data_IF_439061508531
#
_entry.id   IF_439061508531
#
_cell.length_a   1.000
_cell.length_b   1.000
_cell.length_c   1.000
_cell.angle_alpha   90.00
_cell.angle_beta   90.00
_cell.angle_gamma   90.00
#
_symmetry.space_group_name_H-M   'P 1'
#
loop_
_entity.id
_entity.type
_entity.pdbx_description
1 polymer ?
#
# COMPACT_ATOMS: atom_id res chain seq x y z
N UNK A 1 -14.49 26.79 12.61
CA UNK A 1 -14.51 26.85 13.60
C UNK A 1 -12.79 25.59 13.82
N UNK A 2 -12.20 25.76 14.78
CA UNK A 2 -11.02 25.27 14.61
C UNK A 2 -11.19 24.19 16.13
N UNK A 3 -10.84 22.89 16.00
CA UNK A 3 -11.26 21.77 16.84
C UNK A 3 -9.90 21.24 17.48
N UNK A 4 -9.36 20.99 18.86
CA UNK A 4 -8.49 20.43 18.95
C UNK A 4 -8.69 19.00 19.38
N UNK A 5 -7.79 18.06 18.63
CA UNK A 5 -8.10 16.83 18.74
C UNK A 5 -6.93 16.48 19.76
N UNK A 6 -6.67 16.05 20.46
CA UNK A 6 -5.80 14.74 21.57
C UNK A 6 -6.12 13.81 21.40
N UNK A 7 -5.21 12.50 21.60
CA UNK A 7 -5.12 11.17 21.33
C UNK A 7 -5.79 10.81 20.39
N UNK A 8 -5.65 11.30 19.52
CA UNK A 8 -7.01 10.57 18.28
C UNK A 8 -6.07 9.51 17.67
N UNK A 9 -6.53 8.52 17.39
CA UNK A 9 -5.70 7.11 16.53
C UNK A 9 -7.12 6.87 15.54
N UNK A 10 -6.60 6.27 14.26
CA UNK A 10 -7.44 5.64 13.20
C UNK A 10 -7.16 4.12 12.86
N UNK A 11 -7.05 3.57 12.55
CA UNK A 11 -6.73 2.07 11.94
C UNK A 11 -7.29 2.24 10.60
N UNK A 12 -6.56 1.54 9.81
CA UNK A 12 -6.48 1.14 8.49
C UNK A 12 -6.67 -0.62 8.15
N UNK A 13 -8.19 -1.06 8.09
CA UNK A 13 -8.20 -2.09 8.55
C UNK A 13 -7.45 -3.18 7.75
N UNK A 14 -7.65 -3.29 6.50
CA UNK A 14 -7.04 -4.23 5.50
C UNK A 14 -5.48 -4.13 5.42
N UNK A 15 -4.64 -3.08 6.06
CA UNK A 15 -2.99 -2.98 6.47
C UNK A 15 -2.80 -3.12 7.52
N UNK A 16 -4.15 -3.17 8.45
CA UNK A 16 -3.31 -3.28 10.16
C UNK A 16 -2.73 -1.88 10.74
N UNK A 17 -2.78 -0.92 9.98
CA UNK A 17 -1.27 0.34 10.45
C UNK A 17 -2.19 1.07 10.88
N UNK A 18 -2.25 1.01 12.23
CA UNK A 18 -2.34 2.45 13.86
C UNK A 18 -1.86 3.48 13.09
N UNK A 19 -2.73 4.15 13.14
CA UNK A 19 -2.27 6.05 13.13
C UNK A 19 -2.96 7.13 14.02
N UNK A 20 -1.67 7.83 14.65
CA UNK A 20 -2.05 8.37 15.61
C UNK A 20 -1.67 9.99 15.69
N UNK A 21 -2.11 11.15 16.57
CA UNK A 21 -2.30 12.05 16.15
C UNK A 21 -3.01 13.30 17.26
N UNK A 22 -2.37 14.59 17.40
CA UNK A 22 -2.84 15.87 18.67
C UNK A 22 -2.40 16.93 18.15
N UNK A 23 -3.30 17.20 16.96
CA UNK A 23 -3.48 18.38 16.86
C UNK A 23 -4.65 18.85 16.48
N UNK A 24 -4.77 20.74 15.86
CA UNK A 24 -5.40 21.29 15.92
C UNK A 24 -6.30 21.33 14.00
N UNK A 25 -7.37 20.93 13.85
CA UNK A 25 -8.03 20.78 12.37
C UNK A 25 -8.71 22.09 12.64
N UNK A 26 -8.97 22.73 11.38
CA UNK A 26 -9.64 23.79 10.78
C UNK A 26 -10.85 23.19 9.89
N UNK A 27 -12.02 23.06 10.85
CA UNK A 27 -13.40 22.80 9.91
C UNK A 27 -14.22 23.93 9.40
N UNK A 28 -14.11 24.15 8.19
CA UNK A 28 -14.89 25.47 7.26
C UNK A 28 -15.90 25.12 6.97
N UNK A 29 -17.38 25.10 7.27
CA UNK A 29 -18.49 24.90 6.85
C UNK A 29 -18.49 23.27 6.43
N UNK A 30 -18.72 22.68 4.97
CA UNK A 30 -18.67 21.57 4.61
C UNK A 30 -17.02 20.62 4.57
N UNK A 31 -16.34 21.94 4.94
CA UNK A 31 -14.76 20.79 4.69
C UNK A 31 -13.83 21.06 6.18
N UNK A 32 -13.43 19.86 6.08
CA UNK A 32 -12.04 19.81 6.98
C UNK A 32 -10.87 19.72 6.52
N UNK A 33 -9.74 20.65 7.26
CA UNK A 33 -8.79 21.23 6.60
C UNK A 33 -7.75 20.55 7.20
N UNK A 34 -6.77 20.10 6.78
CA UNK A 34 -5.36 19.69 7.10
C UNK A 34 -4.41 20.51 6.49
N UNK A 35 -3.71 21.52 7.73
CA UNK A 35 -2.45 22.08 7.46
C UNK A 35 -0.97 21.72 8.00
N UNK A 36 -0.14 20.80 7.50
CA UNK A 36 1.15 20.65 8.32
C UNK A 36 0.81 19.38 9.18
N UNK A 37 -0.07 18.60 9.24
CA UNK A 37 -0.58 17.80 10.55
C UNK A 37 0.33 16.38 10.68
N UNK A 38 0.94 16.73 11.75
CA UNK A 38 1.80 15.60 11.91
C UNK A 38 1.05 14.07 12.25
N UNK A 39 1.06 12.85 11.96
CA UNK A 39 0.79 11.62 11.75
C UNK A 39 2.10 10.83 12.49
N UNK A 40 1.90 9.90 13.67
CA UNK A 40 2.65 9.20 14.39
C UNK A 40 2.12 7.92 14.31
N UNK A 41 2.89 6.83 13.52
CA UNK A 41 2.92 5.19 13.33
C UNK A 41 3.23 4.85 14.50
N UNK A 42 2.63 3.53 14.95
CA UNK A 42 3.53 3.14 16.29
C UNK A 42 4.60 2.78 16.82
N UNK A 43 5.51 3.04 16.00
CA UNK A 43 7.33 3.10 15.77
C UNK A 43 7.60 4.60 16.12
N UNK A 44 6.64 5.31 16.26
CA UNK A 44 6.89 6.67 16.79
C UNK A 44 7.11 7.35 14.92
N UNK A 45 7.60 7.09 14.32
CA UNK A 45 7.75 7.71 12.86
C UNK A 45 7.01 8.84 12.54
N UNK A 46 7.10 9.76 11.77
CA UNK A 46 6.29 11.05 11.48
C UNK A 46 5.76 11.03 10.05
N UNK A 47 4.73 11.26 9.90
CA UNK A 47 5.01 11.31 8.44
C UNK A 47 3.60 13.09 8.31
N UNK A 48 3.77 13.74 7.14
CA UNK A 48 3.23 15.50 7.78
C UNK A 48 2.27 15.10 6.43
N UNK A 49 0.61 15.35 7.04
CA UNK A 49 -0.51 15.32 5.99
C UNK A 49 -1.41 16.92 5.58
N UNK A 50 -1.48 16.90 4.19
CA UNK A 50 -1.95 18.38 3.97
C UNK A 50 -3.12 17.84 3.09
N UNK A 51 -4.37 18.84 3.02
CA UNK A 51 -5.26 18.54 2.13
C UNK A 51 -6.74 18.88 2.96
N UNK A 52 -7.43 18.38 2.37
CA UNK A 52 -8.88 18.30 2.47
C UNK A 52 -9.78 17.97 2.61
N UNK A 53 -10.84 17.34 3.53
CA UNK A 53 -11.89 16.53 3.47
C UNK A 53 -13.11 17.02 3.23
N UNK A 54 -13.85 16.93 2.26
CA UNK A 54 -15.07 17.54 1.88
C UNK A 54 -16.29 16.62 2.00
N UNK A 55 -17.05 17.23 2.42
CA UNK A 55 -18.56 16.33 2.99
C UNK A 55 -20.09 17.18 2.77
N UNK A 56 -21.35 16.77 2.81
CA UNK A 56 -22.56 17.33 2.61
C UNK A 56 -22.78 16.53 4.19
N UNK A 57 -23.01 17.28 4.63
CA UNK A 57 -23.60 16.98 6.43
C UNK A 57 -22.96 16.12 6.89
N UNK A 58 -21.11 15.67 6.91
CA UNK A 58 -21.37 14.30 7.13
C UNK A 58 -21.35 13.18 6.35
N UNK A 59 -22.19 13.57 5.06
CA UNK A 59 -22.05 12.28 4.06
C UNK A 59 -21.78 12.81 2.78
N UNK A 60 -21.23 11.78 1.68
CA UNK A 60 -20.92 12.25 0.67
C UNK A 60 -19.40 12.63 0.37
N UNK A 61 -18.81 12.16 1.66
CA UNK A 61 -17.30 12.22 1.96
C UNK A 61 -16.47 12.18 0.32
N UNK A 62 -15.20 13.38 0.17
CA UNK A 62 -14.56 13.43 -0.84
C UNK A 62 -13.34 13.96 -0.22
N UNK A 63 -12.54 13.13 -0.86
CA UNK A 63 -10.88 13.18 -0.09
C UNK A 63 -10.07 13.99 -1.31
N UNK A 64 -9.18 14.88 -0.55
CA UNK A 64 -8.21 14.95 -1.37
C UNK A 64 -6.88 15.47 -0.83
N UNK A 65 -6.29 14.41 0.00
CA UNK A 65 -4.91 14.24 0.81
C UNK A 65 -3.74 14.33 0.61
N UNK A 66 -2.54 14.70 0.49
CA UNK A 66 -1.38 14.53 0.31
C UNK A 66 -0.86 13.75 1.63
N UNK A 67 -0.11 12.87 1.78
CA UNK A 67 1.11 12.47 2.96
C UNK A 67 2.55 12.40 2.29
N UNK A 68 3.23 13.36 3.52
CA UNK A 68 5.05 12.88 2.85
C UNK A 68 5.11 11.98 4.09
N UNK A 69 5.97 11.06 4.06
CA UNK A 69 5.95 10.36 5.12
C UNK A 69 7.80 9.62 4.82
N UNK A 70 8.29 9.64 5.96
CA UNK A 70 9.88 9.07 6.34
C UNK A 70 10.16 8.01 6.80
N UNK A 71 10.45 6.98 6.35
CA UNK A 71 10.63 5.22 7.54
C UNK A 71 9.23 5.80 8.08
N UNK A 72 8.62 4.86 7.11
CA UNK A 72 6.97 5.40 8.06
C UNK A 72 6.69 4.09 7.74
N UNK A 73 5.93 3.43 8.95
CA UNK A 73 5.11 2.14 8.70
C UNK A 73 3.68 2.11 8.15
N UNK A 74 3.77 1.42 6.79
CA UNK A 74 2.44 1.29 6.10
C UNK A 74 1.92 0.26 5.94
N UNK A 75 2.33 -0.81 6.32
CA UNK A 75 1.76 -2.12 6.29
C UNK A 75 2.45 -2.74 7.78
N UNK A 76 1.45 -3.44 8.57
CA UNK A 76 1.20 -3.96 9.57
C UNK A 76 0.35 -4.97 9.97
N UNK A 77 0.05 -5.87 8.95
CA UNK A 77 -0.83 -6.74 9.09
C UNK A 77 0.25 -8.31 9.36
N UNK A 78 -0.95 -9.59 9.84
CA UNK A 78 -0.55 -10.69 10.08
C UNK A 78 -0.92 -11.78 9.15
N UNK A 79 -1.19 -13.15 9.10
CA UNK A 79 -1.41 -13.65 8.33
C UNK A 79 -3.36 -13.54 8.76
N UNK A 80 -3.69 -13.93 9.78
CA UNK A 80 -4.97 -14.00 10.82
C UNK A 80 -6.03 -12.45 10.01
N UNK A 81 -5.30 -11.57 9.60
CA UNK A 81 -5.55 -10.43 9.13
C UNK A 81 -5.83 -10.48 7.82
N UNK A 82 -4.56 -10.88 7.16
CA UNK A 82 -4.55 -10.49 5.85
C UNK A 82 -4.31 -12.21 5.09
N UNK A 83 -4.77 -12.72 4.51
CA UNK A 83 -3.95 -13.93 3.71
C UNK A 83 -3.40 -14.08 2.54
N UNK A 84 -3.88 -12.97 2.15
CA UNK A 84 -2.93 -12.60 0.58
C UNK A 84 -1.32 -12.18 0.95
N UNK A 85 -1.57 -11.27 1.73
CA UNK A 85 0.32 -10.64 1.47
C UNK A 85 0.18 -10.32 3.81
N UNK A 86 1.09 -10.56 4.37
CA UNK A 86 1.90 -10.07 5.53
C UNK A 86 2.86 -9.65 5.98
N UNK A 87 2.34 -8.97 7.12
CA UNK A 87 4.07 -8.88 7.78
C UNK A 87 4.49 -7.10 7.50
N UNK A 88 5.41 -6.45 7.68
CA UNK A 88 6.10 -5.03 7.93
C UNK A 88 6.53 -4.60 6.96
N UNK A 89 5.78 -3.23 6.11
CA UNK A 89 5.98 -2.96 5.53
C UNK A 89 6.58 -1.14 5.55
N UNK A 90 7.60 -0.56 5.67
CA UNK A 90 8.25 0.69 6.22
C UNK A 90 8.85 1.43 4.44
N UNK A 91 8.64 2.54 4.66
CA UNK A 91 8.83 3.36 3.02
C UNK A 91 9.01 4.65 3.49
N UNK A 92 9.39 5.52 2.62
CA UNK A 92 9.42 6.92 2.64
C UNK A 92 9.15 7.27 1.20
N UNK A 93 8.28 8.10 1.04
CA UNK A 93 7.57 8.66 -0.28
C UNK A 93 6.22 9.70 0.00
N UNK A 94 5.82 9.85 -0.97
CA UNK A 94 4.50 10.74 -1.18
C UNK A 94 3.50 9.80 -1.64
N UNK A 95 1.95 9.96 -0.84
CA UNK A 95 0.87 9.37 -1.00
C UNK A 95 -0.13 10.83 -1.45
N UNK A 96 -0.39 10.85 -2.48
CA UNK A 96 -1.84 11.47 -2.99
C UNK A 96 -3.05 10.40 -2.81
N UNK A 97 -4.40 10.81 -2.24
CA UNK A 97 -5.41 10.49 -2.02
C UNK A 97 -7.01 11.58 -2.29
N UNK A 98 -7.41 10.51 -3.53
CA UNK A 98 -8.17 11.77 -3.78
C UNK A 98 -9.86 11.16 -4.26
N UNK A 99 -10.66 11.60 -4.27
CA UNK A 99 -11.84 11.39 -5.00
C UNK A 99 -12.85 10.53 -3.46
N UNK A 100 -13.84 10.30 -4.10
CA UNK A 100 -14.84 9.60 -2.58
C UNK A 100 -14.22 8.09 -2.12
N UNK A 101 -15.03 7.82 -0.96
CA UNK A 101 -14.56 6.61 -0.57
C UNK A 101 -14.93 5.27 -1.31
N UNK A 102 -15.92 5.42 -2.19
CA UNK A 102 -16.00 4.48 -3.02
C UNK A 102 -15.19 4.37 -4.51
N UNK A 103 -14.78 5.55 -5.17
CA UNK A 103 -14.32 5.51 -5.99
C UNK A 103 -12.71 6.27 -5.91
N UNK A 104 -12.23 5.80 -4.61
CA UNK A 104 -10.90 6.40 -4.63
C UNK A 104 -9.43 6.07 -5.57
N UNK A 105 -8.96 7.11 -5.14
CA UNK A 105 -7.54 6.94 -6.35
C UNK A 105 -6.58 7.50 -5.41
N UNK A 106 -5.27 6.52 -5.69
CA UNK A 106 -4.41 6.53 -5.01
C UNK A 106 -2.75 6.75 -6.24
N UNK A 107 -2.08 7.82 -5.74
CA UNK A 107 -0.91 8.15 -6.64
C UNK A 107 0.20 7.99 -5.63
N UNK A 108 0.90 6.83 -5.28
CA UNK A 108 2.10 6.79 -4.69
C UNK A 108 3.29 6.92 -5.34
N UNK A 109 4.58 7.51 -4.92
CA UNK A 109 5.56 7.36 -5.14
C UNK A 109 6.53 7.33 -3.61
N UNK A 110 6.99 5.96 -3.44
CA UNK A 110 7.71 5.66 -2.63
C UNK A 110 9.01 4.76 -3.20
N UNK A 111 9.79 4.69 -1.76
CA UNK A 111 11.11 3.83 -1.65
C UNK A 111 10.72 3.14 -0.54
N UNK A 112 11.02 1.51 -0.73
CA UNK A 112 10.90 0.87 0.46
C UNK A 112 12.46 1.35 1.47
N UNK A 113 12.27 0.90 2.76
CA UNK A 113 12.77 1.41 3.90
C UNK A 113 13.32 -0.27 4.86
N UNK A 114 14.41 0.32 5.79
CA UNK A 114 14.76 -1.10 6.44
C UNK A 114 13.54 -1.27 7.32
N UNK A 115 13.92 -3.06 7.67
CA UNK A 115 13.12 -3.58 8.64
C UNK A 115 11.57 -3.87 7.66
N UNK A 116 11.29 -3.73 6.27
CA UNK A 116 10.21 -4.11 5.26
C UNK A 116 10.45 -5.01 5.44
N UNK A 117 9.64 -6.62 6.06
CA UNK A 117 9.68 -7.83 5.67
C UNK A 117 8.46 -8.03 5.31
N UNK A 118 8.07 -8.26 4.03
CA UNK A 118 6.65 -8.80 3.71
C UNK A 118 6.46 -10.53 3.18
N UNK A 119 5.64 -11.34 3.68
CA UNK A 119 5.09 -12.38 3.29
C UNK A 119 3.77 -12.52 2.55
N UNK A 120 4.56 -14.01 1.09
CA UNK A 120 3.62 -13.59 0.20
C UNK A 120 2.91 -15.33 0.03
N UNK A 121 1.98 -15.85 0.88
CA UNK A 121 1.25 -16.95 0.87
C UNK A 121 0.96 -17.43 -0.54
N UNK A 122 0.99 -18.58 -1.18
CA UNK A 122 0.98 -19.23 -2.87
C UNK A 122 -0.14 -20.42 -2.23
N UNK A 123 -1.33 -19.78 -1.65
CA UNK A 123 -2.18 -20.98 -1.36
C UNK A 123 -2.54 -21.28 -2.44
N UNK A 124 -2.42 -23.16 -2.36
CA UNK A 124 -2.47 -24.28 -3.23
C UNK A 124 -4.10 -24.43 -3.86
N UNK A 125 -5.12 -23.59 -2.72
CA UNK A 125 -6.50 -24.31 -2.57
C UNK A 125 -7.80 -23.23 -2.99
N UNK A 126 -6.89 -21.96 -3.81
CA UNK A 126 -7.82 -21.49 -4.96
C UNK A 126 -7.27 -21.17 -5.98
N UNK A 127 -8.01 -22.11 -7.36
CA UNK A 127 -7.26 -21.73 -8.77
C UNK A 127 -5.57 -21.18 -8.69
N UNK A 128 -5.36 -22.21 -9.63
CA UNK A 128 -3.64 -21.46 -9.93
C UNK A 128 -4.38 -20.56 -10.95
N UNK A 129 -4.41 -19.37 -10.70
CA UNK A 129 -4.24 -18.26 -11.20
C UNK A 129 -2.76 -17.60 -11.09
N UNK A 130 -2.81 -17.96 -13.05
CA UNK A 130 -1.09 -17.55 -13.25
C UNK A 130 -0.84 -16.42 -12.46
N UNK A 131 -0.03 -16.01 -11.71
CA UNK A 131 0.43 -14.72 -11.28
C UNK A 131 1.33 -14.08 -12.43
N UNK A 132 0.64 -12.56 -12.83
CA UNK A 132 1.62 -12.00 -14.23
C UNK A 132 3.03 -11.47 -13.29
N UNK A 133 3.56 -12.56 -13.72
CA UNK A 133 5.04 -12.28 -13.16
C UNK A 133 6.03 -10.96 -13.73
N UNK A 134 6.60 -10.13 -12.79
CA UNK A 134 7.03 -9.03 -12.69
C UNK A 134 8.22 -9.95 -13.90
N UNK A 135 8.72 -9.35 -14.72
CA UNK A 135 10.13 -9.76 -15.74
C UNK A 135 11.78 -9.71 -14.25
N UNK A 136 11.44 -11.08 -13.98
CA UNK A 136 12.77 -10.82 -13.26
C UNK A 136 13.82 -11.63 -14.03
N UNK A 137 14.95 -10.31 -14.44
CA UNK A 137 15.83 -10.60 -15.29
C UNK A 137 17.17 -11.02 -14.29
N UNK A 138 17.56 -12.54 -14.55
CA UNK A 138 18.18 -12.82 -13.67
C UNK A 138 19.39 -13.19 -14.76
N UNK A 139 20.50 -13.38 -14.69
CA UNK A 139 21.25 -13.71 -15.67
C UNK A 139 21.71 -15.39 -15.91
N UNK A 140 20.56 -15.86 -16.25
CA UNK A 140 20.60 -16.90 -17.11
C UNK A 140 19.14 -17.14 -17.73
N UNK A 141 18.91 -17.21 -18.97
CA UNK A 141 17.76 -17.81 -19.98
C UNK A 141 16.80 -17.98 -19.82
N UNK A 142 15.60 -17.58 -20.91
CA UNK A 142 14.67 -17.72 -21.17
C UNK A 142 13.28 -17.77 -20.27
N UNK A 143 12.37 -17.10 -20.26
CA UNK A 143 11.00 -17.17 -19.86
C UNK A 143 10.09 -16.63 -20.95
N UNK A 144 9.22 -17.22 -21.86
CA UNK A 144 7.98 -16.94 -22.50
C UNK A 144 6.89 -16.21 -21.66
N UNK A 145 6.92 -14.94 -22.47
CA UNK A 145 5.56 -14.29 -21.90
C UNK A 145 4.03 -15.44 -22.78
N UNK A 146 3.63 -15.29 -21.85
CA UNK A 146 2.17 -15.58 -22.47
C UNK A 146 1.12 -14.50 -21.26
N UNK A 147 0.49 -13.93 -21.72
CA UNK A 147 -0.68 -13.38 -21.24
C UNK A 147 -1.65 -14.39 -20.88
N UNK A 148 -2.14 -14.27 -19.42
CA UNK A 148 -3.47 -15.14 -19.17
C UNK A 148 -4.22 -14.32 -18.60
N UNK A 149 -5.66 -14.26 -18.53
CA UNK A 149 -6.54 -13.49 -17.85
C UNK A 149 -6.81 -13.96 -16.80
N UNK A 150 -6.44 -13.27 -15.33
CA UNK A 150 -6.69 -13.59 -14.34
C UNK A 150 -8.18 -13.31 -13.62
N UNK A 151 -9.34 -13.98 -13.21
CA UNK A 151 -10.75 -14.04 -12.56
C UNK A 151 -10.47 -13.56 -11.46
N UNK A 152 -9.80 -12.72 -10.43
CA UNK A 152 -10.29 -12.51 -9.00
C UNK A 152 -11.02 -11.44 -9.16
N UNK A 153 -11.88 -11.67 -8.17
CA UNK A 153 -13.16 -11.47 -7.95
C UNK A 153 -12.85 -10.19 -6.61
N UNK A 154 -11.86 -9.48 -6.25
CA UNK A 154 -11.82 -8.51 -5.43
C UNK A 154 -13.01 -7.15 -5.86
N UNK A 155 -13.77 -7.22 -5.21
CA UNK A 155 -14.40 -5.68 -6.11
C UNK A 155 -13.74 -4.43 -5.67
N UNK A 156 -12.83 -4.22 -6.51
CA UNK A 156 -12.34 -2.95 -7.02
C UNK A 156 -13.10 -2.12 -7.68
N UNK A 157 -14.19 -2.12 -8.01
CA UNK A 157 -14.95 -1.10 -8.61
C UNK A 157 -14.78 0.24 -7.89
N UNK A 158 -14.28 1.04 -9.19
CA UNK A 158 -14.19 2.52 -8.51
C UNK A 158 -12.32 3.05 -8.00
N UNK A 159 -12.08 1.63 -7.61
CA UNK A 159 -10.62 1.93 -7.06
C UNK A 159 -9.47 1.99 -8.25
N UNK A 160 -9.05 2.69 -7.86
CA UNK A 160 -7.71 3.22 -8.83
C UNK A 160 -6.72 3.58 -8.08
N UNK A 161 -5.12 2.86 -8.46
CA UNK A 161 -4.19 3.06 -8.16
C UNK A 161 -2.82 3.43 -9.68
N UNK A 162 -2.21 4.01 -8.96
CA UNK A 162 -0.53 4.25 -9.28
C UNK A 162 0.67 4.52 -8.47
N UNK A 163 1.11 3.76 -8.16
CA UNK A 163 2.53 3.26 -7.30
C UNK A 163 3.03 3.01 -8.30
N UNK A 164 4.39 3.94 -8.25
CA UNK A 164 5.77 3.50 -8.17
C UNK A 164 6.73 3.45 -6.90
N UNK A 165 7.07 2.60 -6.95
CA UNK A 165 7.83 1.97 -5.85
C UNK A 165 9.34 1.39 -6.55
N UNK A 166 10.46 2.02 -5.84
CA UNK A 166 11.97 1.44 -5.86
C UNK A 166 11.58 1.04 -4.41
N UNK A 167 12.22 -0.35 -4.97
CA UNK A 167 12.52 -1.32 -4.02
C UNK A 167 14.38 -1.36 -3.73
N UNK A 168 14.36 -1.17 -2.63
CA UNK A 168 15.75 -1.30 -2.10
C UNK A 168 16.27 -2.56 -1.39
N UNK A 169 17.84 -2.79 -1.52
CA UNK A 169 18.45 -4.14 -0.91
C UNK A 169 17.79 -4.83 0.10
N UNK A 170 17.61 -3.65 1.58
CA UNK A 170 17.30 -3.68 2.94
C UNK A 170 15.57 -3.93 2.99
N UNK A 171 14.80 -4.48 1.92
CA UNK A 171 13.99 -4.74 2.41
C UNK A 171 13.29 -6.20 1.80
N UNK A 172 12.99 -7.08 2.33
CA UNK A 172 13.05 -8.23 2.11
C UNK A 172 11.17 -8.88 1.77
N UNK A 173 11.29 -10.10 1.03
CA UNK A 173 9.50 -10.29 0.59
C UNK A 173 10.17 -11.86 0.69
N UNK A 174 9.05 -12.39 1.41
CA UNK A 174 9.29 -14.34 1.44
C UNK A 174 8.19 -14.75 1.00
N UNK A 175 7.96 -15.39 -0.25
CA UNK A 175 7.12 -16.26 -1.00
C UNK A 175 7.13 -17.53 -0.19
N UNK A 176 6.08 -18.02 0.16
CA UNK A 176 5.52 -19.22 1.05
C UNK A 176 5.07 -20.26 -0.22
N UNK A 177 5.48 -21.84 -0.56
CA UNK A 177 5.19 -21.89 -0.95
C UNK A 177 4.11 -23.25 -0.03
N UNK A 178 4.26 -23.78 1.02
CA UNK A 178 3.58 -24.48 2.02
C UNK A 178 4.75 -23.96 3.32
N UNK A 179 3.27 -23.43 4.28
CA UNK A 179 3.81 -23.07 5.16
C UNK A 179 3.55 -24.19 6.21
N UNK A 180 3.35 -25.96 6.26
CA UNK A 180 3.44 -26.58 7.05
C UNK A 180 4.71 -27.32 6.87
N UNK A 181 5.60 -27.52 5.55
CA UNK A 181 6.91 -27.78 4.90
C UNK A 181 7.44 -27.01 5.15
N UNK A 182 7.59 -25.57 5.38
CA UNK A 182 8.39 -24.96 5.40
C UNK A 182 9.26 -24.16 4.11
N UNK A 183 8.34 -24.38 2.92
CA UNK A 183 8.79 -23.90 1.71
C UNK A 183 8.61 -22.71 1.24
N UNK A 184 9.99 -21.50 1.76
CA UNK A 184 10.10 -20.43 1.58
C UNK A 184 11.03 -20.00 0.45
N UNK A 185 10.51 -19.10 -0.36
CA UNK A 185 11.74 -18.54 -0.68
C UNK A 185 11.71 -16.85 -0.41
N UNK A 186 13.06 -16.58 -0.32
CA UNK A 186 13.54 -15.04 0.26
C UNK A 186 14.05 -14.87 -0.95
N UNK A 187 13.36 -13.67 -1.37
CA UNK A 187 13.61 -12.34 -2.46
C UNK A 187 14.18 -11.03 -1.44
N UNK A 188 15.44 -10.93 -1.70
CA UNK A 188 16.05 -9.56 -1.65
C UNK A 188 16.49 -9.13 -2.95
N UNK A 189 16.03 -7.68 -3.35
CA UNK A 189 16.32 -7.19 -4.69
C UNK A 189 16.39 -5.81 -4.41
N UNK A 190 16.69 -5.22 -5.59
CA UNK A 190 16.61 -3.95 -5.53
C UNK A 190 16.01 -3.48 -7.52
N UNK A 191 15.29 -2.30 -7.38
CA UNK A 191 14.45 -2.18 -8.57
C UNK A 191 13.55 -1.01 -8.50
N UNK A 192 12.87 -1.05 -9.49
CA UNK A 192 11.77 -0.18 -9.51
C UNK A 192 10.42 -0.67 -10.71
N UNK A 193 9.62 -0.34 -9.58
CA UNK A 193 8.60 -1.13 -9.90
C UNK A 193 6.80 -0.08 -10.30
N UNK A 194 6.47 0.14 -11.36
CA UNK A 194 5.27 0.48 -11.37
C UNK A 194 3.69 -0.46 -11.40
N UNK A 195 2.67 -0.21 -10.37
CA UNK A 195 1.64 -0.88 -10.38
C UNK A 195 0.83 0.15 -10.70
N UNK A 196 -0.44 -0.61 -11.46
CA UNK A 196 -1.66 0.28 -11.81
C UNK A 196 -2.38 -0.40 -11.64
N UNK A 197 -3.86 0.05 -11.32
CA UNK A 197 -4.91 -0.49 -10.79
C UNK A 197 -5.91 0.50 -11.41
N UNK A 198 -6.55 -0.45 -12.72
CA UNK A 198 -8.12 1.06 -13.24
C UNK A 198 -9.07 0.90 -12.40
N UNK A 199 -9.91 1.26 -12.05
CA UNK A 199 -11.35 1.50 -11.52
C UNK A 199 -12.26 0.12 -12.70
N UNK A 200 -11.81 0.00 -13.68
CA UNK A 200 -12.31 -1.40 -14.55
C UNK A 200 -11.67 -2.65 -14.08
N UNK A 201 -10.98 -2.62 -12.82
CA UNK A 201 -10.33 -4.17 -12.39
C UNK A 201 -8.93 -4.08 -13.36
N UNK A 202 -8.49 -3.47 -14.23
CA UNK A 202 -7.44 -3.95 -15.15
C UNK A 202 -6.10 -3.71 -14.11
N UNK A 203 -5.29 -4.80 -13.30
CA UNK A 203 -4.29 -4.19 -12.99
C UNK A 203 -2.74 -5.01 -13.43
N UNK A 204 -2.10 -4.04 -13.37
CA UNK A 204 -0.36 -3.94 -14.02
C UNK A 204 0.64 -4.07 -13.86
N UNK A 205 1.29 -4.61 -13.56
CA UNK A 205 3.03 -4.23 -13.21
C UNK A 205 4.00 -4.54 -14.35
N UNK A 206 4.22 -3.03 -13.78
CA UNK A 206 6.20 -2.94 -14.71
C UNK A 206 6.93 -2.79 -13.86
N UNK A 207 8.06 -3.14 -14.79
CA UNK A 207 9.80 -2.80 -14.01
C UNK A 207 10.32 -3.59 -14.34
N UNK A 208 11.85 -3.72 -13.60
CA UNK A 208 12.63 -4.77 -13.13
C UNK A 208 12.97 -4.68 -11.87
N UNK A 209 13.18 -5.74 -11.00
CA UNK A 209 13.97 -6.13 -10.24
C UNK A 209 14.79 -6.89 -10.22
N UNK A 210 16.06 -6.99 -9.96
CA UNK A 210 17.06 -7.73 -9.98
C UNK A 210 17.21 -8.21 -8.24
N UNK A 211 17.13 -9.45 -8.02
CA UNK A 211 17.51 -10.51 -7.00
C UNK A 211 18.79 -10.44 -6.59
N UNK A 212 19.38 -10.59 -5.33
CA UNK A 212 20.34 -10.66 -4.89
C UNK A 212 20.25 -12.75 -4.32
#
# INVERSE_FOLDING_TARGET
>A
GNIKLQKTSFLINYLQSQYSFSEEIRIRDNTILFENMKLYDPEGNIAITNGAITHDNFKNFNFNIKLDAKNFLFIATDEENNRQFYGNGFGTGIVNISGPPKKIFLDISAKTEKNTRLFIPLNAEEDITEYTFVTFIGTSDETTGKEIKNQYEVDLSGFGMNFNLEVTPDAEIQIIFDSKIGDIMKVRGEGNLNLQINPQREFKIYGTVRIE
#
